data_IF_109853343521
#
_entry.id   IF_109853343521
#
_cell.length_a   1.000
_cell.length_b   1.000
_cell.length_c   1.000
_cell.angle_alpha   90.00
_cell.angle_beta   90.00
_cell.angle_gamma   90.00
#
_symmetry.space_group_name_H-M   'P 1'
#
loop_
_entity.id
_entity.type
_entity.pdbx_description
1 polymer ?
#
# COMPACT_ATOMS: atom_id res chain seq x y z
N UNK A 1 27.95 -4.12 -3.76
CA UNK A 1 27.64 -3.65 -3.10
C UNK A 1 26.35 -3.40 -2.17
N UNK A 2 26.78 -3.32 -1.16
CA UNK A 2 25.85 -3.28 0.05
C UNK A 2 24.53 -2.44 -0.79
N UNK A 3 24.73 -1.46 -1.10
CA UNK A 3 23.63 -0.46 -1.83
C UNK A 3 22.92 -0.93 -2.66
N UNK A 4 23.38 -2.00 -3.52
CA UNK A 4 22.43 -2.55 -4.77
C UNK A 4 22.06 -3.52 -4.33
N UNK A 5 22.10 -4.50 -3.28
CA UNK A 5 21.10 -5.72 -2.32
C UNK A 5 20.08 -4.63 -1.96
N UNK A 6 20.31 -3.38 -0.99
CA UNK A 6 19.24 -2.79 -0.38
C UNK A 6 18.38 -2.46 -1.61
N UNK A 7 18.48 -1.78 -2.39
CA UNK A 7 17.54 -1.60 -3.82
C UNK A 7 17.39 -2.70 -4.21
N UNK A 8 17.08 -3.73 -4.88
CA UNK A 8 16.83 -4.93 -5.26
C UNK A 8 16.02 -5.20 -4.28
N UNK A 9 15.69 -5.27 -2.62
CA UNK A 9 15.05 -5.63 -1.62
C UNK A 9 13.71 -4.61 -2.03
N UNK A 10 14.17 -3.49 -1.80
CA UNK A 10 12.76 -2.34 -2.36
C UNK A 10 11.87 -2.58 -3.57
N UNK A 11 12.76 -3.31 -4.54
CA UNK A 11 12.17 -3.41 -5.94
C UNK A 11 11.22 -4.67 -5.59
N UNK A 12 11.85 -5.34 -5.23
CA UNK A 12 11.06 -6.95 -4.79
C UNK A 12 9.61 -6.69 -4.19
N UNK A 13 10.10 -6.15 -3.10
CA UNK A 13 8.86 -5.83 -2.28
C UNK A 13 7.49 -4.67 -2.76
N UNK A 14 8.25 -3.69 -3.54
CA UNK A 14 7.48 -3.12 -4.29
C UNK A 14 6.52 -3.83 -5.42
N UNK A 15 7.22 -4.77 -6.05
CA UNK A 15 6.65 -5.78 -7.20
C UNK A 15 6.07 -6.54 -6.45
N UNK A 16 5.92 -7.11 -5.46
CA UNK A 16 5.35 -7.86 -4.63
C UNK A 16 3.81 -7.27 -4.12
N UNK A 17 3.93 -6.46 -3.77
CA UNK A 17 2.60 -5.79 -3.35
C UNK A 17 1.69 -5.27 -4.65
N UNK A 18 2.40 -4.60 -5.46
CA UNK A 18 1.84 -4.47 -6.56
C UNK A 18 1.13 -5.73 -7.26
N UNK A 19 1.63 -6.91 -7.54
CA UNK A 19 0.92 -8.21 -7.40
C UNK A 19 -0.12 -8.54 -6.77
N UNK A 20 0.06 -8.70 -5.07
CA UNK A 20 -1.01 -8.75 -3.97
C UNK A 20 -2.18 -7.74 -4.45
N UNK A 21 -1.62 -6.86 -4.54
CA UNK A 21 -2.69 -5.31 -4.71
C UNK A 21 -3.89 -5.45 -6.08
N UNK A 22 -3.01 -6.21 -7.22
CA UNK A 22 -3.87 -6.59 -8.82
C UNK A 22 -5.09 -6.39 -8.12
N UNK A 23 -5.77 -7.22 -7.96
CA UNK A 23 -7.09 -8.04 -8.10
C UNK A 23 -7.97 -6.89 -7.36
N UNK A 24 -7.21 -5.93 -6.21
CA UNK A 24 -8.02 -4.67 -5.49
C UNK A 24 -7.82 -4.00 -6.25
N UNK A 25 -6.94 -3.41 -6.83
CA UNK A 25 -7.20 -2.21 -8.21
C UNK A 25 -8.12 -2.40 -8.99
N UNK A 26 -8.22 -3.34 -9.78
CA UNK A 26 -8.81 -3.59 -10.81
C UNK A 26 -10.52 -3.82 -10.35
N UNK A 27 -10.54 -4.18 -8.85
CA UNK A 27 -12.07 -4.20 -8.54
C UNK A 27 -12.59 -2.78 -8.21
N UNK A 28 -11.43 -1.79 -7.32
CA UNK A 28 -12.07 -1.07 -6.93
C UNK A 28 -11.20 0.67 -8.13
N UNK A 29 -11.47 0.38 -9.12
CA UNK A 29 -11.30 1.36 -10.15
C UNK A 29 -12.81 1.93 -10.51
N UNK A 30 -12.94 2.93 -10.34
CA UNK A 30 -14.18 4.01 -9.99
C UNK A 30 -15.09 3.82 -11.82
N UNK A 31 -14.10 3.80 -12.69
CA UNK A 31 -14.52 3.54 -13.86
C UNK A 31 -14.76 2.20 -14.67
N UNK A 32 -14.53 1.03 -13.67
CA UNK A 32 -14.52 0.07 -13.58
C UNK A 32 -16.08 -0.66 -13.73
N UNK A 33 -16.16 -1.97 -13.37
CA UNK A 33 -17.50 -2.75 -13.50
C UNK A 33 -17.59 -2.79 -11.68
N UNK A 34 -16.83 -2.42 -11.36
CA UNK A 34 -16.87 -2.70 -9.08
C UNK A 34 -17.18 -4.43 -9.11
N UNK A 35 -17.61 -4.29 -7.60
CA UNK A 35 -17.46 -5.83 -6.93
C UNK A 35 -18.87 -5.82 -6.68
N UNK A 36 -19.60 -6.72 -6.82
CA UNK A 36 -21.13 -7.51 -5.95
C UNK A 36 -20.65 -7.31 -4.36
N UNK A 37 -21.33 -6.90 -3.33
CA UNK A 37 -20.88 -7.67 -2.14
C UNK A 37 -22.40 -7.49 -1.33
N UNK A 38 -22.09 -8.57 -0.81
CA UNK A 38 -23.69 -8.55 0.73
C UNK A 38 -23.09 -7.72 1.62
N UNK A 39 -23.50 -7.08 1.74
CA UNK A 39 -23.29 -5.90 3.17
C UNK A 39 -23.71 -6.15 4.39
N UNK A 40 -23.90 -5.76 6.00
CA UNK A 40 -23.95 -6.10 7.26
C UNK A 40 -25.96 -6.58 7.38
N UNK A 41 -26.50 -5.66 6.44
CA UNK A 41 -28.01 -5.54 6.01
C UNK A 41 -28.37 -6.68 5.21
N UNK A 42 -27.57 -7.97 4.35
CA UNK A 42 -28.02 -8.59 3.30
C UNK A 42 -28.47 -8.38 2.15
N UNK A 43 -28.36 -6.75 1.94
CA UNK A 43 -28.31 -6.29 0.81
C UNK A 43 -27.43 -6.49 -0.21
N UNK A 44 -27.58 -6.48 -1.74
CA UNK A 44 -26.13 -6.56 -2.97
C UNK A 44 -25.70 -5.34 -3.03
N UNK A 45 -24.81 -4.75 -2.69
CA UNK A 45 -24.38 -3.67 -3.49
C UNK A 45 -23.25 -3.51 -4.42
N UNK A 46 -23.27 -3.00 -5.22
CA UNK A 46 -22.05 -2.31 -6.18
C UNK A 46 -20.82 -1.43 -4.95
N UNK A 47 -19.82 -2.25 -5.06
CA UNK A 47 -18.56 -1.34 -4.24
C UNK A 47 -17.28 -1.37 -4.67
N UNK A 48 -16.39 0.04 -5.15
CA UNK A 48 -15.46 -0.11 -5.32
C UNK A 48 -14.26 -0.28 -3.91
N UNK A 49 -13.71 -1.52 -3.96
CA UNK A 49 -13.06 -1.61 -2.96
C UNK A 49 -11.68 -0.50 -2.62
N UNK A 50 -11.49 0.12 -1.83
CA UNK A 50 -9.93 1.07 -1.62
C UNK A 50 -9.27 -0.15 -0.33
N UNK A 51 -7.63 -0.17 -0.69
CA UNK A 51 -6.98 0.03 0.36
C UNK A 51 -6.60 1.28 1.36
N UNK A 52 -7.64 0.99 2.54
CA UNK A 52 -7.79 2.39 3.47
C UNK A 52 -6.66 2.10 4.29
N UNK A 53 -6.48 1.45 5.01
CA UNK A 53 -5.30 1.31 6.02
C UNK A 53 -4.11 0.03 5.78
N UNK A 54 -2.55 -0.02 6.24
CA UNK A 54 -1.54 -0.37 5.76
C UNK A 54 -0.90 -0.56 6.99
N UNK A 55 -1.13 -1.27 7.77
CA UNK A 55 -0.21 -2.11 9.39
C UNK A 55 1.48 -2.21 8.99
N UNK A 56 1.79 -1.69 9.64
CA UNK A 56 3.38 -2.10 9.32
C UNK A 56 4.47 -1.27 10.38
N UNK A 57 5.55 -1.96 10.30
CA UNK A 57 6.60 -1.93 11.32
C UNK A 57 6.75 -0.25 11.08
N UNK A 58 8.29 0.45 11.56
CA UNK A 58 9.18 1.42 11.34
C UNK A 58 9.32 1.09 10.11
N UNK A 59 10.28 0.57 9.64
CA UNK A 59 11.00 0.15 8.36
C UNK A 59 10.61 0.33 6.91
N UNK A 60 8.80 -0.66 7.40
CA UNK A 60 8.28 -1.11 6.09
C UNK A 60 7.32 0.24 6.08
N UNK A 61 6.84 0.94 7.24
CA UNK A 61 6.03 2.37 6.66
C UNK A 61 7.09 3.19 6.33
N UNK A 62 8.19 3.15 6.02
CA UNK A 62 9.04 4.10 5.36
C UNK A 62 9.17 3.42 3.94
N UNK A 63 9.31 2.58 3.89
CA UNK A 63 9.41 1.65 2.54
C UNK A 63 7.81 1.42 2.06
N UNK A 64 7.06 1.61 2.06
CA UNK A 64 5.67 1.89 1.11
C UNK A 64 5.37 3.03 1.65
N UNK A 65 5.62 4.92 2.49
CA UNK A 65 5.55 6.23 1.94
C UNK A 65 7.07 6.55 0.83
N UNK A 66 7.47 5.01 0.60
CA UNK A 66 8.88 6.12 0.35
C UNK A 66 9.71 7.02 1.07
N UNK A 67 9.45 7.21 2.26
CA UNK A 67 10.36 7.98 2.93
C UNK A 67 11.65 7.70 3.30
N UNK A 68 12.74 8.44 3.43
CA UNK A 68 13.87 8.47 4.32
C UNK A 68 13.89 7.64 5.49
N UNK A 69 15.36 6.88 6.28
CA UNK A 69 14.92 5.88 7.10
C UNK A 69 15.69 7.11 8.12
N UNK A 70 14.82 7.22 9.35
CA UNK A 70 14.93 8.34 10.09
C UNK A 70 14.17 9.65 10.38
N UNK A 71 13.29 9.77 9.09
CA UNK A 71 12.06 10.61 8.73
C UNK A 71 11.45 9.80 9.31
N UNK A 72 9.97 10.75 9.84
CA UNK A 72 8.74 10.51 10.47
C UNK A 72 7.63 10.12 8.95
N UNK A 73 6.95 9.74 8.70
CA UNK A 73 6.59 9.20 7.50
C UNK A 73 5.31 10.30 7.50
N UNK A 74 4.51 10.25 8.58
CA UNK A 74 3.29 11.11 8.97
C UNK A 74 3.52 12.42 9.61
N UNK A 75 4.71 13.43 9.79
CA UNK A 75 5.11 14.64 10.53
C UNK A 75 6.47 15.22 9.84
N UNK A 76 6.01 16.44 9.71
CA UNK A 76 7.27 16.86 9.06
C UNK A 76 8.50 17.39 9.96
N UNK A 77 8.57 16.51 10.81
CA UNK A 77 9.97 16.42 11.61
C UNK A 77 11.48 16.29 11.06
N UNK A 78 12.33 17.09 11.40
CA UNK A 78 13.79 16.70 10.65
C UNK A 78 14.04 15.28 11.27
N UNK A 79 14.37 14.50 10.39
CA UNK A 79 15.49 13.45 10.57
C UNK A 79 16.99 14.34 12.00
N UNK A 80 16.95 13.89 13.05
CA UNK A 80 17.94 14.50 13.83
C UNK A 80 19.33 13.52 13.30
N UNK A 81 20.60 14.34 13.71
CA UNK A 81 21.93 14.23 12.85
C UNK A 81 22.39 12.74 13.48
#
# INVERSE_FOLDING_TARGET
SKRQFKLRKYQLFHKSMAIILASLKKAGNPKGPGVKMVGGDGSIRRVYPVLAAYVADYPEQCLVTCTKYGTCPKCQRKAED
#
